data_IF_072743412114
#
_entry.id   IF_072743412114
#
_cell.length_a   1.000
_cell.length_b   1.000
_cell.length_c   1.000
_cell.angle_alpha   90.00
_cell.angle_beta   90.00
_cell.angle_gamma   90.00
#
_symmetry.space_group_name_H-M   'P 1'
#
loop_
_entity.id
_entity.type
_entity.pdbx_description
1 polymer ?
#
# COMPACT_ATOMS: atom_id res chain seq x y z
N UNK A 1 -21.15 6.40 20.67
CA UNK A 1 -22.56 7.13 20.45
C UNK A 1 -23.61 7.29 19.55
N UNK A 2 -22.78 7.65 18.61
CA UNK A 2 -23.05 7.72 17.20
C UNK A 2 -23.48 6.16 16.02
N UNK A 3 -21.97 5.29 15.96
CA UNK A 3 -21.89 4.41 15.73
C UNK A 3 -21.69 5.03 14.45
N UNK A 4 -22.48 3.62 13.74
CA UNK A 4 -22.82 3.74 12.21
C UNK A 4 -23.55 4.88 11.34
N UNK A 5 -24.20 5.71 12.57
CA UNK A 5 -25.33 6.32 11.67
C UNK A 5 -24.52 7.74 11.06
N UNK A 6 -25.47 8.10 10.70
CA UNK A 6 -25.39 9.10 9.25
C UNK A 6 -25.83 10.11 9.81
N UNK A 7 -24.04 11.05 10.61
CA UNK A 7 -24.24 11.83 10.57
C UNK A 7 -23.93 13.42 10.66
N UNK A 8 -24.72 14.10 9.24
CA UNK A 8 -24.19 15.26 8.37
C UNK A 8 -24.74 16.81 9.40
N UNK A 9 -24.57 17.46 8.91
CA UNK A 9 -24.60 18.42 10.02
C UNK A 9 -26.21 18.98 10.19
N UNK A 10 -27.50 18.94 9.52
CA UNK A 10 -28.43 19.15 9.57
C UNK A 10 -29.16 18.08 10.46
N UNK A 11 -28.08 17.28 11.16
CA UNK A 11 -28.51 15.95 11.92
C UNK A 11 -28.39 16.74 13.57
N UNK A 12 -27.40 17.15 13.42
CA UNK A 12 -27.31 18.41 14.89
C UNK A 12 -28.21 19.16 14.95
N UNK A 13 -28.53 19.70 16.28
CA UNK A 13 -29.65 21.01 16.73
C UNK A 13 -28.57 22.10 16.07
N UNK A 14 -27.06 22.28 16.40
CA UNK A 14 -26.42 23.18 16.38
C UNK A 14 -24.88 22.84 15.53
N UNK A 15 -23.80 24.09 15.25
CA UNK A 15 -22.94 23.43 15.04
C UNK A 15 -21.62 23.07 15.78
N UNK A 16 -21.93 23.73 16.87
CA UNK A 16 -21.05 23.56 18.31
C UNK A 16 -21.56 21.79 18.75
N UNK A 17 -22.27 21.40 18.70
CA UNK A 17 -22.99 19.89 19.18
C UNK A 17 -22.26 19.33 17.21
N UNK A 18 -22.10 19.35 16.41
CA UNK A 18 -21.97 18.62 15.17
C UNK A 18 -20.47 18.74 15.48
N UNK A 19 -19.80 20.20 16.08
CA UNK A 19 -18.23 20.11 16.28
C UNK A 19 -18.19 18.89 17.38
N UNK A 20 -18.17 19.20 18.25
CA UNK A 20 -18.05 18.56 19.56
C UNK A 20 -18.24 17.02 19.51
N UNK A 21 -19.29 16.32 18.51
CA UNK A 21 -19.34 14.56 18.00
C UNK A 21 -18.83 14.50 16.94
N UNK A 22 -17.87 14.93 16.86
CA UNK A 22 -16.70 14.49 15.74
C UNK A 22 -17.56 14.62 14.33
N UNK A 23 -18.38 15.15 13.61
CA UNK A 23 -19.04 15.65 12.10
C UNK A 23 -18.45 15.67 11.04
N UNK A 24 -17.30 16.73 11.81
CA UNK A 24 -16.21 16.66 10.41
C UNK A 24 -15.40 15.63 9.81
N UNK A 25 -15.37 15.03 10.61
CA UNK A 25 -14.60 13.43 10.31
C UNK A 25 -15.63 12.85 9.36
N UNK A 26 -16.97 12.47 9.28
CA UNK A 26 -17.49 11.85 8.55
C UNK A 26 -17.80 12.61 7.59
N UNK A 27 -17.97 13.64 7.10
CA UNK A 27 -18.09 14.81 6.21
C UNK A 27 -16.64 14.70 5.21
N UNK A 28 -15.45 14.56 5.80
CA UNK A 28 -14.46 14.26 5.03
C UNK A 28 -14.31 12.76 4.74
N UNK A 29 -14.42 12.45 5.22
CA UNK A 29 -13.57 10.61 4.70
C UNK A 29 -15.04 10.35 3.70
N UNK A 30 -16.18 10.94 3.62
CA UNK A 30 -16.98 10.17 3.00
C UNK A 30 -16.99 10.95 1.28
N UNK A 31 -16.44 12.28 1.41
CA UNK A 31 -16.39 13.33 0.19
C UNK A 31 -15.35 13.10 -0.43
N UNK A 32 -13.80 12.50 0.87
CA UNK A 32 -12.95 11.62 -0.15
C UNK A 32 -13.03 10.57 -0.76
N UNK A 33 -13.54 9.42 -0.14
CA UNK A 33 -14.10 8.31 -0.89
C UNK A 33 -15.05 7.98 -2.22
N UNK A 34 -15.36 9.03 -2.05
CA UNK A 34 -16.03 9.33 -3.43
C UNK A 34 -15.33 10.12 -4.36
N UNK A 35 -14.25 10.71 -3.85
CA UNK A 35 -13.33 11.95 -4.94
C UNK A 35 -12.39 10.90 -5.63
N UNK A 36 -11.94 10.13 -4.58
CA UNK A 36 -10.63 9.59 -5.32
C UNK A 36 -11.15 8.51 -6.01
N UNK A 37 -12.11 7.53 -5.39
CA UNK A 37 -12.92 6.85 -7.01
C UNK A 37 -13.34 6.86 -7.81
N UNK A 38 -13.91 8.48 -8.00
CA UNK A 38 -14.40 9.14 -9.19
C UNK A 38 -12.83 9.62 -10.13
N UNK A 39 -11.78 9.51 -9.26
CA UNK A 39 -9.93 10.14 -9.61
C UNK A 39 -10.07 8.70 -10.37
N UNK A 40 -10.12 7.70 -10.06
CA UNK A 40 -10.03 6.20 -10.44
C UNK A 40 -10.80 6.52 -11.77
N UNK A 41 -12.01 6.68 -11.97
CA UNK A 41 -12.66 6.34 -13.51
C UNK A 41 -11.91 7.91 -14.16
N UNK A 42 -11.85 8.70 -13.79
CA UNK A 42 -11.14 9.59 -14.53
C UNK A 42 -9.81 9.68 -15.08
N UNK A 43 -9.02 8.33 -14.20
CA UNK A 43 -7.78 8.13 -15.18
C UNK A 43 -8.50 7.15 -15.88
N UNK A 44 -9.45 6.26 -16.17
CA UNK A 44 -9.37 5.51 -17.45
C UNK A 44 -9.86 6.22 -18.40
N UNK A 45 -11.13 7.32 -17.64
CA UNK A 45 -11.54 8.02 -19.00
C UNK A 45 -10.86 8.53 -19.99
N UNK A 46 -9.84 9.39 -18.97
CA UNK A 46 -8.44 10.40 -20.42
C UNK A 46 -7.89 9.34 -21.13
N UNK A 47 -7.56 8.11 -20.30
CA UNK A 47 -6.70 6.53 -21.15
C UNK A 47 -7.72 6.41 -22.24
N UNK A 48 -8.45 6.59 -21.92
CA UNK A 48 -9.72 6.13 -23.41
C UNK A 48 -9.48 7.23 -24.66
N UNK A 49 -9.93 8.75 -23.91
CA UNK A 49 -9.68 9.65 -24.69
C UNK A 49 -8.50 9.77 -25.81
N UNK A 50 -7.43 9.41 -24.86
CA UNK A 50 -6.04 9.45 -26.00
C UNK A 50 -5.53 8.27 -26.75
N UNK A 51 -6.45 7.20 -26.62
CA UNK A 51 -6.44 6.24 -27.41
C UNK A 51 -5.11 5.31 -26.53
N UNK A 52 -4.83 5.28 -25.36
CA UNK A 52 -4.43 4.72 -24.22
C UNK A 52 -4.64 3.25 -24.15
N UNK A 53 -3.76 2.49 -23.00
CA UNK A 53 -4.01 1.43 -22.73
C UNK A 53 -4.57 1.65 -21.42
N UNK A 54 -5.97 1.24 -21.28
CA UNK A 54 -6.48 1.52 -20.01
C UNK A 54 -6.45 0.87 -18.32
N UNK A 55 -5.06 0.57 -17.98
CA UNK A 55 -4.89 0.06 -17.07
C UNK A 55 -4.27 0.85 -15.58
N UNK A 56 -3.98 1.96 -15.82
CA UNK A 56 -3.47 2.96 -14.79
C UNK A 56 -3.97 2.92 -14.03
N UNK A 57 -5.65 3.15 -13.88
CA UNK A 57 -6.66 3.31 -12.96
C UNK A 57 -6.98 2.02 -11.93
N UNK A 58 -6.48 0.77 -12.42
CA UNK A 58 -6.18 -0.74 -11.89
C UNK A 58 -4.79 0.06 -10.82
N UNK A 59 -4.01 0.03 -11.64
CA UNK A 59 -2.66 0.46 -10.74
C UNK A 59 -2.97 0.99 -8.87
N UNK A 60 -3.99 2.11 -9.30
CA UNK A 60 -4.73 3.03 -8.74
C UNK A 60 -5.60 2.65 -7.81
N UNK A 61 -6.28 1.53 -8.06
CA UNK A 61 -7.07 0.71 -7.36
C UNK A 61 -6.31 -0.32 -6.09
N UNK A 62 -5.16 0.15 -6.13
CA UNK A 62 -4.27 -0.53 -4.84
C UNK A 62 -4.62 0.54 -3.52
N UNK A 63 -4.23 1.23 -3.85
CA UNK A 63 -4.11 2.69 -2.60
C UNK A 63 -5.70 2.82 -1.97
N UNK A 64 -7.14 3.09 -3.34
CA UNK A 64 -8.17 3.79 -3.17
C UNK A 64 -8.65 1.96 -2.20
N UNK A 65 -8.40 1.21 -2.53
CA UNK A 65 -9.09 -0.25 -1.76
C UNK A 65 -8.22 -0.36 -0.32
N UNK A 66 -6.98 0.30 -0.30
CA UNK A 66 -6.25 0.43 1.32
C UNK A 66 -6.93 1.75 1.80
N UNK A 67 -7.74 2.57 0.93
CA UNK A 67 -8.45 4.23 1.91
C UNK A 67 -9.54 3.37 2.24
N UNK A 68 -10.31 2.87 1.57
CA UNK A 68 -11.52 1.80 1.89
C UNK A 68 -11.76 1.20 3.18
N UNK A 69 -10.72 -0.10 3.32
CA UNK A 69 -10.14 -0.56 4.32
C UNK A 69 -10.20 -0.08 5.61
N UNK A 70 -9.50 1.05 5.59
CA UNK A 70 -9.11 1.85 7.33
C UNK A 70 -10.57 2.81 7.51
N UNK A 71 -11.08 3.41 6.53
CA UNK A 71 -11.93 4.70 6.37
C UNK A 71 -13.39 3.93 6.63
N UNK A 72 -14.13 2.86 6.04
CA UNK A 72 -15.28 2.51 5.45
C UNK A 72 -15.14 1.28 5.82
N UNK A 73 -14.51 -0.19 5.52
CA UNK A 73 -15.03 -1.64 5.65
C UNK A 73 -14.39 -1.71 7.38
N UNK A 74 -13.49 -0.97 8.00
CA UNK A 74 -12.68 -1.47 9.28
C UNK A 74 -14.05 -1.04 9.90
N UNK A 75 -14.49 0.09 10.01
CA UNK A 75 -15.44 1.04 10.40
C UNK A 75 -16.73 0.19 11.09
N UNK A 76 -17.23 -0.56 9.68
CA UNK A 76 -18.21 -0.96 9.37
C UNK A 76 -18.45 -2.23 10.15
N UNK A 77 -17.08 -3.14 10.01
CA UNK A 77 -17.10 -4.48 10.48
C UNK A 77 -17.11 -4.15 12.34
N UNK A 78 -16.33 -3.19 12.59
CA UNK A 78 -16.41 -3.16 14.05
C UNK A 78 -18.23 -2.11 15.04
N UNK A 79 -18.75 -1.91 13.82
CA UNK A 79 -19.98 -0.96 14.25
C UNK A 79 -19.92 0.11 14.58
N UNK A 80 -18.50 1.17 14.61
CA UNK A 80 -18.40 2.26 14.64
C UNK A 80 -17.48 3.29 13.69
N UNK A 81 -17.80 4.03 13.22
CA UNK A 81 -16.99 5.97 12.45
C UNK A 81 -15.44 5.90 13.80
N UNK A 82 -16.20 5.59 15.19
CA UNK A 82 -14.87 6.01 16.07
C UNK A 82 -13.30 5.35 15.94
N UNK A 83 -13.80 3.67 15.29
CA UNK A 83 -12.78 2.98 15.17
C UNK A 83 -11.78 3.48 13.62
N UNK A 84 -12.35 3.91 13.49
CA UNK A 84 -11.96 3.86 11.91
C UNK A 84 -10.67 5.24 11.57
N UNK A 85 -9.79 5.08 11.24
CA UNK A 85 -8.25 5.67 11.14
C UNK A 85 -8.17 7.03 11.00
N UNK A 86 -7.86 7.92 12.64
CA UNK A 86 -7.99 8.98 12.38
C UNK A 86 -7.55 9.70 11.52
N UNK A 87 -7.34 11.06 10.95
CA UNK A 87 -7.45 11.89 10.40
C UNK A 87 -5.49 12.98 10.74
N UNK A 88 -4.69 12.52 10.82
CA UNK A 88 -3.53 12.53 11.70
C UNK A 88 -2.41 12.24 12.19
N UNK A 89 -0.70 12.54 12.13
CA UNK A 89 0.28 11.33 11.95
C UNK A 89 -0.04 10.59 13.28
N UNK A 90 -0.11 11.08 14.58
CA UNK A 90 -0.21 10.45 15.81
C UNK A 90 -1.61 9.36 15.78
N UNK A 91 -2.71 9.87 15.43
CA UNK A 91 -3.93 9.18 15.30
C UNK A 91 -3.43 7.80 14.55
N UNK A 92 -3.17 8.33 13.21
CA UNK A 92 -2.34 6.82 12.82
C UNK A 92 -1.74 5.83 13.32
N UNK A 93 -0.70 6.35 13.98
CA UNK A 93 -0.09 5.60 15.07
C UNK A 93 -0.97 4.47 16.12
N UNK A 94 -1.82 5.49 16.94
CA UNK A 94 -2.75 5.12 17.60
C UNK A 94 -3.42 4.02 17.47
N UNK A 95 -4.13 4.18 16.07
CA UNK A 95 -4.95 3.24 15.26
C UNK A 95 -4.33 2.13 14.70
N UNK A 96 -2.64 2.31 14.77
CA UNK A 96 -1.95 0.60 14.13
C UNK A 96 -1.45 -0.13 15.72
N UNK A 97 -1.49 0.74 16.09
CA UNK A 97 -0.77 0.01 17.72
C UNK A 97 -2.56 -0.35 18.56
N UNK A 98 -3.51 -0.01 18.71
CA UNK A 98 -5.22 -0.89 18.95
C UNK A 98 -4.91 -2.30 17.95
N UNK A 99 -4.92 -1.62 16.57
CA UNK A 99 -5.61 -2.63 15.60
C UNK A 99 -4.03 -3.56 15.36
N UNK A 100 -2.98 -3.49 16.30
CA UNK A 100 -2.26 -4.88 16.76
C UNK A 100 -2.53 -5.53 17.86
N UNK A 101 -2.91 -4.53 18.76
CA UNK A 101 -3.54 -5.27 20.11
C UNK A 101 -4.68 -6.42 20.23
N UNK A 102 -5.35 -6.08 19.10
CA UNK A 102 -6.84 -6.63 18.64
C UNK A 102 -6.93 -7.74 17.57
N UNK A 103 -5.96 -7.62 16.39
CA UNK A 103 -6.23 -8.38 15.62
C UNK A 103 -4.77 -9.08 15.29
N UNK A 104 -3.58 -8.58 15.95
CA UNK A 104 -2.06 -9.08 16.10
C UNK A 104 -1.71 -9.77 14.59
N UNK A 105 -2.29 -8.29 13.97
CA UNK A 105 -1.61 -8.39 12.27
C UNK A 105 -0.65 -8.56 11.82
N UNK A 106 0.49 -8.41 12.78
CA UNK A 106 2.09 -8.91 12.81
C UNK A 106 1.97 -10.04 11.93
N UNK A 107 1.19 -11.01 12.96
CA UNK A 107 1.01 -12.55 12.33
C UNK A 107 -0.19 -12.57 11.24
N UNK A 108 -0.79 -11.86 10.52
CA UNK A 108 -1.81 -11.93 9.50
C UNK A 108 -0.72 -11.85 8.22
N UNK A 109 -0.93 -13.23 6.84
CA UNK A 109 -0.20 -13.48 5.83
C UNK A 109 -0.12 -12.33 4.98
N UNK A 110 -1.23 -11.79 5.12
CA UNK A 110 -1.73 -10.91 4.08
C UNK A 110 -0.90 -9.11 4.48
N UNK A 111 -0.89 -9.12 5.23
CA UNK A 111 0.11 -7.86 6.31
C UNK A 111 1.36 -8.42 5.70
N UNK A 112 2.11 -8.99 6.11
CA UNK A 112 3.26 -9.59 5.64
C UNK A 112 3.45 -9.19 4.16
N UNK A 113 2.45 -9.98 3.22
CA UNK A 113 2.32 -9.63 1.93
C UNK A 113 2.83 -8.15 1.67
N UNK A 114 1.91 -7.63 2.73
CA UNK A 114 2.47 -6.39 2.40
C UNK A 114 3.36 -5.36 2.53
N UNK A 115 3.65 -6.01 3.14
CA UNK A 115 5.41 -5.27 3.69
C UNK A 115 6.52 -5.72 2.95
N UNK A 116 6.34 -6.96 2.21
CA UNK A 116 7.02 -7.78 1.19
C UNK A 116 6.52 -6.40 0.02
N UNK A 117 5.77 -6.25 -0.30
CA UNK A 117 4.90 -5.54 -1.47
C UNK A 117 6.15 -3.77 -1.26
N UNK A 118 5.88 -3.34 0.21
CA UNK A 118 7.03 -2.04 -0.21
C UNK A 118 8.45 -1.98 -0.07
N UNK A 119 8.39 -2.98 1.11
CA UNK A 119 10.12 -3.34 0.83
C UNK A 119 10.75 -3.43 -0.71
N UNK A 120 10.02 -4.66 -1.39
CA UNK A 120 10.34 -5.05 -2.50
C UNK A 120 9.87 -3.63 -3.61
N UNK A 121 8.94 -3.04 -3.48
CA UNK A 121 8.83 -1.94 -4.29
C UNK A 121 9.35 -1.19 -4.34
N UNK A 122 10.32 -0.53 -2.73
CA UNK A 122 11.29 0.46 -2.64
C UNK A 122 12.69 0.21 -3.55
N UNK A 123 12.91 -1.56 -3.13
CA UNK A 123 13.93 -2.00 -3.66
C UNK A 123 14.24 -1.95 -5.14
N UNK A 124 13.41 -2.39 -5.84
CA UNK A 124 13.00 -2.44 -7.85
C UNK A 124 12.84 -0.59 -8.10
N UNK A 125 12.41 -0.30 -7.67
CA UNK A 125 12.37 1.26 -7.57
C UNK A 125 13.80 1.82 -8.04
N UNK A 126 14.71 1.42 -6.87
CA UNK A 126 15.68 2.18 -6.26
C UNK A 126 16.77 1.06 -7.60
N UNK A 127 16.76 -0.44 -7.67
CA UNK A 127 17.54 -1.12 -8.62
C UNK A 127 17.40 -0.66 -10.15
N UNK A 128 16.03 -0.12 -10.65
CA UNK A 128 15.55 0.07 -11.88
C UNK A 128 16.47 1.42 -12.53
N UNK A 129 16.13 2.54 -11.42
CA UNK A 129 16.80 3.99 -11.21
C UNK A 129 18.33 3.82 -11.63
N UNK A 130 18.98 2.66 -10.70
CA UNK A 130 20.42 2.40 -10.53
C UNK A 130 20.69 2.13 -12.05
N UNK A 131 20.11 1.32 -12.84
CA UNK A 131 20.74 0.32 -13.78
C UNK A 131 20.20 1.17 -14.85
N UNK A 132 19.31 2.08 -15.36
CA UNK A 132 18.99 2.83 -16.03
C UNK A 132 19.59 4.04 -16.34
N UNK A 133 20.17 4.76 -15.46
CA UNK A 133 21.27 5.91 -15.06
C UNK A 133 22.75 4.92 -15.13
N UNK A 134 22.90 3.97 -14.60
CA UNK A 134 24.56 3.51 -15.17
C UNK A 134 24.51 3.10 -16.68
N UNK A 135 23.70 3.01 -17.67
CA UNK A 135 23.53 2.59 -18.90
C UNK A 135 23.36 3.73 -19.85
N UNK A 136 23.50 5.02 -19.21
CA UNK A 136 23.01 6.25 -20.03
C UNK A 136 23.86 6.24 -21.27
N UNK A 137 23.40 6.83 -22.68
CA UNK A 137 24.65 7.01 -23.59
C UNK A 137 24.92 8.25 -23.71
N UNK A 138 26.14 8.56 -23.84
CA UNK A 138 27.00 9.89 -23.65
C UNK A 138 26.90 10.70 -24.87
N UNK A 139 25.53 12.01 -24.53
CA UNK A 139 25.52 12.37 -25.78
C UNK A 139 26.06 14.15 -24.72
N UNK A 140 26.77 13.80 -23.53
CA UNK A 140 26.86 15.06 -23.04
C UNK A 140 28.49 15.30 -22.63
N UNK A 141 29.35 16.59 -22.32
CA UNK A 141 30.20 16.54 -22.03
C UNK A 141 30.22 16.66 -20.00
N UNK A 142 31.41 16.17 -19.69
CA UNK A 142 31.66 16.14 -18.11
C UNK A 142 30.99 17.79 -17.52
N UNK A 143 31.05 18.77 -18.08
CA UNK A 143 30.74 19.86 -17.62
C UNK A 143 29.75 20.17 -17.49
N UNK A 144 28.33 19.49 -18.09
CA UNK A 144 26.81 19.46 -18.32
C UNK A 144 26.24 18.34 -17.99
N UNK A 145 24.76 18.30 -17.39
CA UNK A 145 24.49 17.54 -16.85
C UNK A 145 23.96 16.54 -17.56
N UNK A 146 24.36 15.13 -17.53
CA UNK A 146 23.82 13.96 -18.59
C UNK A 146 22.60 14.49 -18.94
N UNK A 147 21.88 14.81 -18.15
CA UNK A 147 19.98 14.71 -17.98
C UNK A 147 19.65 15.63 -19.35
N UNK A 148 20.96 16.46 -20.01
CA UNK A 148 20.40 17.15 -21.15
C UNK A 148 20.65 16.24 -22.52
N UNK A 149 21.70 15.18 -22.28
CA UNK A 149 21.30 14.06 -23.81
C UNK A 149 20.34 13.78 -23.99
N UNK A 150 18.89 13.78 -23.32
CA UNK A 150 17.62 13.24 -23.25
C UNK A 150 16.79 14.67 -23.97
N UNK A 151 15.92 14.79 -25.31
CA UNK A 151 15.37 15.16 -25.54
C UNK A 151 13.94 14.78 -25.85
N UNK A 152 13.29 15.45 -25.19
CA UNK A 152 11.68 15.07 -25.17
C UNK A 152 10.97 14.86 -26.55
N UNK A 153 9.78 13.55 -26.27
CA UNK A 153 9.82 12.74 -27.71
C UNK A 153 10.69 12.22 -28.76
N UNK A 154 12.13 12.44 -28.36
CA UNK A 154 12.80 11.71 -29.18
C UNK A 154 12.55 9.91 -29.33
N UNK A 155 13.03 9.63 -30.63
CA UNK A 155 12.65 8.11 -30.66
C UNK A 155 13.59 6.78 -30.42
N UNK A 156 14.73 7.67 -29.97
CA UNK A 156 15.86 6.75 -29.89
C UNK A 156 15.50 6.36 -28.19
N UNK A 157 15.88 5.00 -27.99
CA UNK A 157 16.36 5.02 -26.20
C UNK A 157 17.45 5.38 -25.45
N UNK A 158 17.09 6.18 -24.50
CA UNK A 158 18.39 6.85 -23.92
C UNK A 158 19.42 6.53 -23.27
N UNK A 159 18.90 4.86 -23.46
CA UNK A 159 20.60 4.13 -22.12
C UNK A 159 20.13 2.82 -23.13
N UNK A 160 21.51 1.68 -23.00
CA UNK A 160 21.88 0.49 -23.42
C UNK A 160 21.13 -0.71 -22.53
N UNK A 161 19.69 -0.68 -22.84
CA UNK A 161 19.26 -2.05 -21.98
C UNK A 161 20.17 -3.69 -22.16
N UNK A 162 20.52 -3.68 -23.47
CA UNK A 162 21.99 -4.92 -23.34
C UNK A 162 22.66 -5.20 -22.53
N UNK A 163 23.55 -3.63 -21.70
CA UNK A 163 24.98 -3.45 -21.10
C UNK A 163 24.20 -3.63 -19.51
N UNK A 164 22.48 -3.17 -19.49
CA UNK A 164 22.13 -3.31 -18.22
C UNK A 164 21.83 -4.50 -17.93
N UNK A 165 20.87 -5.22 -18.80
CA UNK A 165 21.12 -6.73 -18.60
C UNK A 165 22.03 -7.41 -18.48
N UNK A 166 23.22 -7.32 -18.72
CA UNK A 166 24.58 -8.28 -19.14
C UNK A 166 24.79 -7.15 -17.80
N UNK A 167 25.39 -6.58 -17.20
CA UNK A 167 25.74 -6.58 -15.66
C UNK A 167 24.80 -6.89 -14.53
N UNK A 168 23.20 -6.66 -14.90
CA UNK A 168 22.40 -7.58 -13.63
C UNK A 168 22.65 -9.12 -13.75
N UNK A 169 22.68 -9.29 -14.86
CA UNK A 169 22.54 -10.99 -15.16
C UNK A 169 23.98 -11.56 -14.68
N UNK A 170 24.91 -10.69 -14.43
CA UNK A 170 26.31 -11.22 -14.02
C UNK A 170 26.10 -11.18 -12.71
N UNK A 171 25.53 -9.83 -12.00
CA UNK A 171 25.39 -9.76 -10.61
C UNK A 171 24.70 -10.74 -10.16
N UNK A 172 23.56 -11.17 -10.34
CA UNK A 172 23.16 -12.29 -9.51
C UNK A 172 23.08 -13.63 -10.27
N UNK A 173 21.83 -14.09 -11.34
CA UNK A 173 22.71 -15.18 -12.40
C UNK A 173 21.97 -14.62 -13.90
N UNK A 174 22.19 -15.25 -14.90
CA UNK A 174 21.78 -14.62 -16.29
C UNK A 174 20.15 -14.76 -16.52
N UNK A 175 19.68 -15.63 -15.86
CA UNK A 175 17.81 -15.62 -15.69
C UNK A 175 17.07 -15.20 -14.70
N UNK A 176 17.67 -14.53 -13.85
CA UNK A 176 17.45 -13.75 -13.50
C UNK A 176 16.75 -12.13 -13.40
N UNK A 177 17.65 -11.33 -14.75
CA UNK A 177 17.89 -9.97 -15.37
C UNK A 177 16.59 -10.14 -16.34
N UNK A 178 15.65 -9.23 -16.33
CA UNK A 178 14.84 -8.78 -17.35
C UNK A 178 15.56 -8.42 -18.55
N UNK A 179 15.09 -9.35 -19.92
CA UNK A 179 15.75 -8.77 -20.91
C UNK A 179 14.29 -8.05 -22.32
N UNK A 180 13.33 -8.06 -21.29
CA UNK A 180 12.22 -7.83 -22.30
C UNK A 180 11.89 -6.31 -21.19
N UNK A 181 11.58 -4.86 -21.47
CA UNK A 181 11.58 -4.00 -21.50
C UNK A 181 9.77 -4.16 -20.51
N UNK A 182 9.42 -4.31 -21.49
CA UNK A 182 8.19 -4.79 -21.28
C UNK A 182 7.55 -5.59 -19.99
N UNK A 183 7.95 -6.49 -20.18
CA UNK A 183 7.89 -7.23 -18.50
C UNK A 183 8.43 -7.04 -17.60
N UNK A 184 9.62 -5.88 -17.97
CA UNK A 184 9.98 -5.20 -16.51
C UNK A 184 9.24 -4.42 -15.78
N UNK A 185 8.65 -3.32 -16.56
CA UNK A 185 7.83 -2.18 -16.74
C UNK A 185 6.55 -3.30 -16.11
N UNK A 186 5.99 -3.66 -16.56
CA UNK A 186 4.75 -4.91 -16.02
C UNK A 186 5.24 -5.44 -14.33
N UNK A 187 6.42 -6.00 -13.94
CA UNK A 187 6.74 -6.39 -13.27
C UNK A 187 6.64 -5.53 -12.10
N UNK A 188 7.34 -4.17 -12.38
CA UNK A 188 7.46 -3.27 -11.76
C UNK A 188 6.17 -2.78 -11.24
N UNK A 189 5.18 -2.66 -11.63
CA UNK A 189 4.02 -2.30 -11.60
C UNK A 189 3.23 -3.30 -10.47
N UNK A 190 3.08 -4.26 -11.50
CA UNK A 190 2.04 -5.77 -10.58
C UNK A 190 2.66 -5.90 -9.07
N UNK A 191 4.02 -5.76 -8.64
CA UNK A 191 4.71 -6.16 -7.05
C UNK A 191 4.37 -5.66 -6.39
N UNK A 192 4.37 -4.33 -6.23
CA UNK A 192 3.56 -3.08 -5.19
C UNK A 192 1.81 -3.23 -5.07
N UNK A 193 1.44 -3.30 -6.23
CA UNK A 193 -0.34 -3.52 -6.61
C UNK A 193 -0.65 -5.04 -5.88
N UNK A 194 -0.14 -5.43 -6.27
CA UNK A 194 -0.51 -7.29 -5.76
C UNK A 194 -0.49 -7.15 -3.94
N UNK A 195 0.18 -6.43 -3.61
CA UNK A 195 0.91 -7.06 -2.09
C UNK A 195 -0.04 -5.99 -1.63
N UNK A 196 -0.13 -4.95 -2.10
CA UNK A 196 -1.11 -3.16 -1.72
C UNK A 196 -2.42 -4.06 -1.08
N UNK A 197 -3.16 -4.84 -2.57
CA UNK A 197 -4.66 -5.37 -2.58
C UNK A 197 -4.63 -6.19 -1.26
N UNK A 198 -3.68 -6.97 -1.07
CA UNK A 198 -3.36 -8.36 -0.01
C UNK A 198 -3.59 -7.57 1.32
N UNK A 199 -2.94 -6.74 1.18
CA UNK A 199 -2.42 -5.99 2.51
C UNK A 199 -4.31 -4.95 3.15
N UNK A 200 -4.68 -4.79 1.97
CA UNK A 200 -6.12 -4.34 2.06
C UNK A 200 -7.48 -5.00 2.65
N UNK A 201 -6.52 -6.33 1.84
CA UNK A 201 -7.94 -7.52 2.32
C UNK A 201 -7.70 -7.87 3.49
N UNK A 202 -6.58 -8.20 3.86
CA UNK A 202 -6.15 -8.38 5.16
C UNK A 202 -6.99 -7.69 6.08
N UNK A 203 -7.04 -6.04 6.10
CA UNK A 203 -7.50 -4.99 6.57
C UNK A 203 -9.06 -5.26 6.96
N UNK A 204 -9.40 -5.52 5.58
CA UNK A 204 -11.06 -5.81 4.99
C UNK A 204 -11.67 -7.44 6.07
N UNK A 205 -10.78 -8.14 6.10
CA UNK A 205 -10.82 -9.64 7.30
C UNK A 205 -11.41 -9.30 8.14
N UNK A 206 -10.21 -8.75 8.69
CA UNK A 206 -9.88 -8.53 10.19
C UNK A 206 -10.57 -7.77 10.82
N UNK A 207 -11.46 -6.88 10.45
CA UNK A 207 -12.76 -5.79 10.35
C UNK A 207 -13.65 -7.11 10.96
N UNK A 208 -13.74 -7.97 10.24
CA UNK A 208 -14.57 -9.47 10.89
C UNK A 208 -14.42 -9.77 11.74
N UNK A 209 -13.13 -9.82 12.12
CA UNK A 209 -12.54 -10.52 13.99
C UNK A 209 -11.76 -11.97 13.29
N UNK A 210 -11.24 -11.72 11.86
CA UNK A 210 -10.72 -13.01 11.21
C UNK A 210 -9.24 -12.90 11.10
N UNK A 211 -8.58 -12.86 12.02
CA UNK A 211 -7.31 -12.15 12.95
C UNK A 211 -6.03 -13.01 12.55
N UNK A 212 -4.99 -12.77 12.49
CA UNK A 212 -3.26 -13.06 12.57
C UNK A 212 -3.45 -14.63 13.25
N UNK A 213 -2.96 -14.99 12.89
CA UNK A 213 -2.42 -16.50 13.75
C UNK A 213 -2.18 -16.56 15.11
N UNK A 214 -2.83 -17.02 16.28
CA UNK A 214 -2.92 -17.33 17.21
C UNK A 214 -1.62 -18.72 17.30
N UNK A 215 -0.09 -17.97 18.00
CA UNK A 215 0.36 -19.59 18.34
C UNK A 215 0.48 -20.18 20.08
N UNK A 216 -0.32 -19.04 20.74
CA UNK A 216 -0.21 -19.25 22.32
C UNK A 216 0.24 -20.10 22.79
N UNK A 217 0.87 -20.42 23.43
CA UNK A 217 1.17 -21.51 24.44
C UNK A 217 1.58 -22.96 23.47
N UNK A 218 1.84 -23.26 21.87
CA UNK A 218 1.65 -23.62 21.37
C UNK A 218 3.04 -24.94 21.61
N UNK A 219 4.19 -24.81 22.09
CA UNK A 219 5.02 -25.57 22.25
C UNK A 219 4.71 -26.27 23.48
N UNK A 220 4.80 -27.55 23.56
CA UNK A 220 4.84 -28.45 25.28
C UNK A 220 6.19 -29.05 25.03
N UNK A 221 6.39 -29.35 26.61
CA UNK A 221 7.48 -30.37 26.59
C UNK A 221 6.86 -31.70 27.08
N UNK A 222 7.77 -32.49 27.10
CA UNK A 222 6.61 -34.15 27.86
C UNK A 222 6.32 -34.56 28.36
N UNK A 223 6.53 -33.14 29.56
CA UNK A 223 5.74 -33.13 30.76
C UNK A 223 4.51 -32.22 30.60
N UNK A 224 3.97 -31.64 29.52
CA UNK A 224 2.54 -30.89 29.28
C UNK A 224 3.08 -29.56 29.81
N UNK A 225 4.66 -29.01 30.10
CA UNK A 225 4.89 -27.65 30.74
C UNK A 225 4.95 -26.63 29.15
N UNK A 226 4.22 -25.78 28.88
CA UNK A 226 4.61 -24.79 28.08
C UNK A 226 6.03 -24.66 28.01
N UNK A 227 6.71 -24.03 26.81
CA UNK A 227 7.81 -23.83 26.31
C UNK A 227 8.05 -22.65 25.98
N UNK A 228 8.14 -21.19 26.20
CA UNK A 228 7.57 -19.92 25.57
C UNK A 228 8.37 -19.55 24.34
N UNK A 229 7.70 -19.39 23.53
CA UNK A 229 7.84 -18.42 21.99
C UNK A 229 8.47 -17.39 21.77
N UNK A 230 8.51 -16.94 20.91
CA UNK A 230 8.66 -15.39 20.59
C UNK A 230 7.21 -15.01 20.24
N UNK A 231 6.00 -16.12 19.55
CA UNK A 231 4.59 -15.73 19.84
C UNK A 231 3.84 -15.62 21.01
N UNK A 232 4.75 -16.40 22.33
CA UNK A 232 4.17 -16.13 23.61
C UNK A 232 4.31 -14.67 23.80
N UNK A 233 5.93 -13.89 23.47
CA UNK A 233 6.42 -12.31 23.73
C UNK A 233 5.62 -11.89 22.72
N UNK A 234 5.26 -11.49 21.90
CA UNK A 234 4.55 -10.97 21.06
C UNK A 234 3.07 -10.50 22.19
N UNK A 235 2.61 -11.55 22.38
CA UNK A 235 1.28 -12.03 23.05
C UNK A 235 1.18 -10.99 24.27
N UNK A 236 2.48 -11.67 25.16
CA UNK A 236 2.76 -10.06 26.15
C UNK A 236 2.27 -8.81 25.91
N UNK A 237 3.13 -8.29 24.60
CA UNK A 237 3.20 -6.79 23.96
C UNK A 237 1.75 -6.35 23.31
N UNK A 238 0.80 -7.65 23.09
CA UNK A 238 -0.75 -7.32 22.90
C UNK A 238 -1.42 -7.01 24.36
N UNK A 239 -1.24 -7.75 25.32
CA UNK A 239 -1.90 -7.46 26.51
C UNK A 239 -1.29 -6.52 27.39
#
# INVERSE_FOLDING_TARGET
AIGLHFYPIWEAATVDEWLYNGGPYQLVIFHFLIGISAYMGRQWELSYRLGMRPWICVAYSAPVSAAFAVFLVYPFGQGSFSDGMPLGISGTFNFMFVFQAEHNILMHPFHMAGVAGMFGGSLFSAMHGSLVTSSLIRETTETESQNYGYKFGQEEETYNIVAAHGYFGRLIFQYASFNNSRSLHFFLASWPVICVWLTSMGICTMAFNLNGFNFNQSVVDASGKVVPTWGDVLNRANL
#
